data_IF_236597041886
#
_entry.id   IF_236597041886
#
_cell.length_a   1.000
_cell.length_b   1.000
_cell.length_c   1.000
_cell.angle_alpha   90.00
_cell.angle_beta   90.00
_cell.angle_gamma   90.00
#
_symmetry.space_group_name_H-M   'P 1'
#
loop_
_entity.id
_entity.type
_entity.pdbx_description
1 polymer ?
#
# COMPACT_ATOMS: atom_id res chain seq x y z
N UNK A 1 -3.52 28.67 5.12
CA UNK A 1 -3.41 28.56 4.15
C UNK A 1 -1.72 28.04 4.75
N UNK A 2 -1.83 26.48 4.94
CA UNK A 2 -0.51 26.28 5.36
C UNK A 2 0.69 26.67 4.26
N UNK A 3 1.78 26.81 4.98
CA UNK A 3 3.53 27.04 4.59
C UNK A 3 3.41 25.88 3.29
N UNK A 4 3.84 25.83 2.32
CA UNK A 4 4.46 24.69 1.31
C UNK A 4 5.15 23.46 1.81
N UNK A 5 5.81 24.07 2.95
CA UNK A 5 6.76 23.09 3.91
C UNK A 5 5.48 22.27 5.06
N UNK A 6 4.64 22.74 5.32
CA UNK A 6 3.40 21.77 6.18
C UNK A 6 2.42 20.92 5.29
N UNK A 7 2.45 21.39 4.27
CA UNK A 7 1.80 20.89 3.10
C UNK A 7 2.41 19.21 2.46
N UNK A 8 3.72 19.52 2.63
CA UNK A 8 4.81 18.24 1.83
C UNK A 8 4.90 17.34 3.14
N UNK A 9 4.87 17.66 4.76
CA UNK A 9 4.77 17.28 5.52
C UNK A 9 3.58 15.93 5.70
N UNK A 10 2.40 16.68 5.85
CA UNK A 10 0.86 16.04 5.27
C UNK A 10 1.04 15.16 4.17
N UNK A 11 1.56 14.72 3.24
CA UNK A 11 1.77 14.07 2.28
C UNK A 11 2.47 12.35 2.47
N UNK A 12 4.02 13.03 3.26
CA UNK A 12 4.94 11.80 3.68
C UNK A 12 3.99 10.71 4.38
N UNK A 13 2.94 10.35 5.17
CA UNK A 13 2.05 9.38 5.85
C UNK A 13 1.89 8.24 4.57
N UNK A 14 1.37 9.38 3.34
CA UNK A 14 0.80 8.47 2.17
C UNK A 14 1.58 8.02 1.48
N UNK A 15 3.20 8.59 1.00
CA UNK A 15 3.92 7.79 0.45
C UNK A 15 4.45 6.33 1.04
N UNK A 16 4.68 6.75 2.74
CA UNK A 16 5.00 5.59 3.54
C UNK A 16 3.87 4.08 3.56
N UNK A 17 2.99 4.66 3.52
CA UNK A 17 1.52 3.69 3.23
C UNK A 17 1.68 3.07 2.00
N UNK A 18 2.16 3.89 0.63
CA UNK A 18 2.12 3.42 -0.64
C UNK A 18 3.45 2.48 -1.03
N UNK A 19 4.38 2.40 -0.17
CA UNK A 19 5.64 1.77 -0.45
C UNK A 19 5.55 0.91 0.89
N UNK A 20 4.41 0.85 1.13
CA UNK A 20 4.51 -0.30 2.93
C UNK A 20 4.39 -1.57 2.59
N UNK A 21 4.95 -2.39 1.66
CA UNK A 21 5.49 -3.63 1.52
C UNK A 21 6.37 -4.36 2.37
N UNK A 22 7.24 -3.62 3.30
CA UNK A 22 7.98 -4.26 4.19
C UNK A 22 7.36 -5.67 5.17
N UNK A 23 6.17 -5.45 5.46
CA UNK A 23 5.40 -6.46 6.34
C UNK A 23 5.61 -7.94 5.51
N UNK A 24 5.11 -8.23 4.01
CA UNK A 24 5.14 -8.88 3.28
C UNK A 24 6.91 -9.67 2.82
N UNK A 25 8.18 -8.79 3.60
CA UNK A 25 9.04 -9.15 2.87
C UNK A 25 9.47 -10.49 3.18
N UNK A 26 9.67 -11.00 4.21
CA UNK A 26 9.58 -12.83 4.95
C UNK A 26 8.88 -13.26 3.54
N UNK A 27 7.55 -13.86 3.56
CA UNK A 27 6.68 -14.10 2.83
C UNK A 27 6.98 -14.44 1.33
N UNK A 28 7.57 -13.26 0.73
CA UNK A 28 8.15 -13.34 -0.68
C UNK A 28 9.20 -13.63 -0.65
N UNK A 29 10.03 -13.89 0.06
CA UNK A 29 11.34 -14.39 0.25
C UNK A 29 11.43 -15.80 0.34
N UNK A 30 10.53 -16.71 1.36
CA UNK A 30 10.10 -17.93 1.29
C UNK A 30 9.10 -17.99 -0.01
N UNK A 31 8.73 -17.27 -0.69
CA UNK A 31 7.85 -17.43 -1.86
C UNK A 31 8.84 -17.82 -2.89
N UNK A 32 10.23 -17.55 -2.92
CA UNK A 32 11.28 -17.57 -3.69
C UNK A 32 11.89 -19.28 -4.43
N UNK A 33 11.29 -19.57 -2.92
CA UNK A 33 11.84 -21.34 -2.84
C UNK A 33 13.04 -21.34 -2.58
N UNK A 34 13.91 -22.86 -3.19
CA UNK A 34 14.54 -23.24 -2.27
C UNK A 34 16.03 -21.98 -3.16
N UNK A 35 15.96 -21.50 -4.02
CA UNK A 35 17.17 -20.66 -4.71
C UNK A 35 17.28 -19.58 -4.23
N UNK A 36 16.57 -19.21 -3.29
CA UNK A 36 16.44 -17.38 -2.80
C UNK A 36 18.03 -16.93 -2.26
N UNK A 37 18.65 -16.28 -2.91
CA UNK A 37 19.35 -15.82 -2.35
C UNK A 37 19.39 -14.32 -2.10
N UNK A 38 20.01 -13.99 -1.34
CA UNK A 38 19.97 -12.70 -0.96
C UNK A 38 19.92 -11.34 -2.05
N UNK A 39 21.18 -11.63 -2.60
CA UNK A 39 21.09 -10.40 -3.79
C UNK A 39 20.09 -10.57 -5.27
N UNK A 40 19.21 -12.29 -5.30
CA UNK A 40 18.52 -12.66 -6.00
C UNK A 40 17.19 -11.79 -5.24
N UNK A 41 16.84 -11.32 -4.20
CA UNK A 41 15.61 -10.84 -3.41
C UNK A 41 16.07 -9.62 -3.55
N UNK A 42 16.88 -9.21 -3.07
CA UNK A 42 17.29 -7.39 -3.05
C UNK A 42 17.21 -6.93 -4.30
N UNK A 43 17.45 -7.69 -5.28
CA UNK A 43 17.39 -7.22 -6.95
C UNK A 43 15.81 -6.92 -7.27
N UNK A 44 15.34 -8.10 -6.94
CA UNK A 44 13.44 -7.86 -7.23
C UNK A 44 12.86 -7.00 -6.69
N UNK A 45 13.16 -7.15 -5.27
CA UNK A 45 13.10 -5.40 -4.30
C UNK A 45 12.75 -4.17 -5.29
N UNK A 46 14.51 -3.91 -5.40
CA UNK A 46 14.87 -2.66 -6.19
C UNK A 46 14.10 -2.48 -7.38
N UNK A 47 13.60 -3.72 -8.16
CA UNK A 47 12.99 -3.87 -9.04
C UNK A 47 11.28 -3.04 -9.36
N UNK A 48 10.82 -3.88 -8.13
CA UNK A 48 9.38 -3.40 -7.98
C UNK A 48 9.31 -2.28 -7.18
N UNK A 49 10.44 -1.95 -6.59
CA UNK A 49 10.08 -0.11 -5.99
C UNK A 49 10.48 0.67 -6.84
N UNK A 50 11.32 0.33 -8.10
CA UNK A 50 11.22 1.64 -8.81
C UNK A 50 10.07 1.18 -10.08
N UNK A 51 9.99 0.23 -10.47
CA UNK A 51 8.36 0.03 -11.09
C UNK A 51 6.99 0.75 -10.41
N UNK A 52 7.16 0.97 -9.27
CA UNK A 52 5.99 1.20 -8.50
C UNK A 52 5.96 2.91 -8.21
N UNK A 53 7.33 3.05 -7.99
CA UNK A 53 7.79 4.50 -7.77
C UNK A 53 7.27 5.39 -9.15
N UNK A 54 8.12 4.89 -10.36
CA UNK A 54 7.47 5.07 -11.67
C UNK A 54 5.94 5.14 -12.04
N UNK A 55 5.56 4.41 -11.68
CA UNK A 55 3.78 4.21 -12.30
C UNK A 55 3.58 5.06 -11.22
N UNK A 56 3.38 5.53 -9.81
CA UNK A 56 2.81 6.23 -9.34
C UNK A 56 2.89 7.62 -9.77
N UNK A 57 4.31 7.87 -9.34
CA UNK A 57 4.84 9.37 -9.96
C UNK A 57 3.65 10.24 -11.90
N UNK A 58 4.01 8.83 -12.98
CA UNK A 58 3.20 8.98 -14.01
C UNK A 58 1.34 9.39 -13.47
N UNK A 59 1.05 8.42 -12.63
CA UNK A 59 -0.55 8.77 -12.04
C UNK A 59 -0.35 9.98 -11.46
N UNK A 60 0.40 10.50 -10.72
CA UNK A 60 0.38 11.39 -9.98
C UNK A 60 0.70 12.88 -11.22
N UNK A 61 1.31 12.73 -11.86
CA UNK A 61 1.58 13.30 -12.75
C UNK A 61 0.59 14.09 -14.16
N UNK A 62 -0.20 13.14 -14.67
CA UNK A 62 -1.32 13.09 -14.95
C UNK A 62 -2.37 13.45 -14.82
N UNK A 63 -3.13 13.03 -13.23
CA UNK A 63 -4.32 13.17 -12.21
C UNK A 63 -4.18 14.80 -12.11
N UNK A 64 -2.57 15.06 -11.30
CA UNK A 64 -2.42 16.65 -11.38
C UNK A 64 -2.90 17.44 -12.17
N UNK A 65 -2.49 17.16 -13.88
CA UNK A 65 -2.45 17.68 -15.48
C UNK A 65 -3.83 18.10 -15.43
N UNK A 66 -4.90 16.45 -14.89
CA UNK A 66 -6.02 16.64 -15.39
C UNK A 66 -7.14 17.54 -14.51
N UNK A 67 -6.81 17.17 -13.35
CA UNK A 67 -7.82 17.94 -12.56
C UNK A 67 -7.73 19.22 -11.82
N UNK A 68 -6.17 19.60 -12.51
CA UNK A 68 -5.48 20.98 -11.94
C UNK A 68 -5.54 20.92 -10.61
N UNK A 69 -5.83 22.54 -10.40
CA UNK A 69 -5.71 23.22 -8.76
C UNK A 69 -7.35 22.28 -8.03
N UNK A 70 -8.38 22.04 -8.61
CA UNK A 70 -8.98 20.82 -7.70
C UNK A 70 -8.40 19.87 -7.12
N UNK A 71 -7.47 19.24 -7.79
CA UNK A 71 -6.71 18.13 -6.68
C UNK A 71 -6.81 18.63 -5.28
N UNK A 72 -6.85 19.42 -4.38
CA UNK A 72 -6.93 19.95 -3.55
C UNK A 72 -7.98 19.80 -2.62
N UNK A 73 -9.28 19.86 -3.73
CA UNK A 73 -10.47 19.79 -3.14
C UNK A 73 -10.67 18.24 -2.37
N UNK A 74 -9.98 17.24 -2.81
CA UNK A 74 -10.24 16.13 -2.20
C UNK A 74 -9.13 14.98 -2.65
N UNK A 75 -8.46 14.34 -1.43
CA UNK A 75 -7.66 13.28 -1.72
C UNK A 75 -8.02 12.35 -2.48
N UNK A 76 -8.79 11.63 -2.58
CA UNK A 76 -9.49 10.68 -3.70
C UNK A 76 -10.28 11.15 -5.19
N UNK A 77 -8.65 11.00 -5.61
CA UNK A 77 -8.67 11.61 -7.66
C UNK A 77 -10.06 11.14 -8.02
N UNK A 78 -10.82 10.42 -7.75
CA UNK A 78 -12.02 9.70 -8.15
C UNK A 78 -13.22 10.41 -7.96
N UNK A 79 -13.23 11.11 -6.43
CA UNK A 79 -14.41 11.38 -6.64
C UNK A 79 -14.73 13.35 -6.91
N UNK A 80 -13.67 13.17 -7.61
CA UNK A 80 -13.14 14.59 -8.58
C UNK A 80 -13.93 14.50 -9.85
N UNK A 81 -14.31 13.53 -10.22
CA UNK A 81 -15.04 13.04 -11.73
C UNK A 81 -16.38 12.91 -11.28
N UNK A 82 -17.02 13.53 -12.26
CA UNK A 82 -18.13 13.20 -12.63
C UNK A 82 -18.85 11.51 -12.06
N UNK A 83 -20.32 11.59 -11.66
CA UNK A 83 -20.81 10.48 -11.38
C UNK A 83 -21.30 9.64 -12.29
N UNK A 84 -21.98 10.31 -13.16
CA UNK A 84 -22.29 9.75 -14.53
C UNK A 84 -21.82 9.34 -15.90
N UNK A 85 -20.03 9.27 -15.79
CA UNK A 85 -18.87 8.97 -16.60
C UNK A 85 -19.32 7.28 -16.11
N UNK A 86 -19.55 6.96 -17.57
CA UNK A 86 -19.00 5.14 -17.31
C UNK A 86 -17.76 4.85 -17.27
N UNK A 87 -16.43 5.40 -17.29
CA UNK A 87 -15.13 4.93 -17.56
C UNK A 87 -15.34 4.81 -16.43
N UNK A 88 -14.93 5.78 -15.33
CA UNK A 88 -14.90 6.05 -14.32
C UNK A 88 -15.62 5.45 -12.92
N UNK A 89 -16.92 5.21 -13.80
CA UNK A 89 -17.85 4.39 -12.51
C UNK A 89 -17.20 2.77 -12.87
N UNK A 90 -16.84 2.35 -14.12
CA UNK A 90 -16.13 0.97 -14.13
C UNK A 90 -15.02 1.06 -13.18
N UNK A 91 -14.19 1.97 -13.26
CA UNK A 91 -12.64 2.26 -13.04
C UNK A 91 -13.30 1.86 -11.04
N UNK A 92 -13.89 2.85 -10.49
CA UNK A 92 -14.61 2.49 -9.05
C UNK A 92 -14.95 1.39 -9.03
N UNK A 93 -15.59 0.84 -9.91
CA UNK A 93 -15.67 -0.81 -9.71
C UNK A 93 -14.98 -1.79 -9.55
N UNK A 94 -13.71 -1.13 -10.05
CA UNK A 94 -13.07 -2.62 -10.30
C UNK A 94 -12.11 -2.28 -9.18
N UNK A 95 -11.66 -1.18 -8.44
CA UNK A 95 -11.38 -0.62 -7.00
C UNK A 95 -12.13 -1.46 -6.08
N UNK A 96 -13.19 -1.53 -6.03
CA UNK A 96 -14.20 -1.61 -4.97
C UNK A 96 -14.25 -3.42 -5.15
N UNK A 97 -14.28 -4.11 -6.43
CA UNK A 97 -13.49 -5.63 -6.32
C UNK A 97 -12.18 -5.67 -5.64
N UNK A 98 -11.52 -5.16 -6.14
CA UNK A 98 -10.02 -5.45 -5.46
C UNK A 98 -10.13 -4.87 -4.05
N UNK A 99 -10.83 -4.03 -3.44
CA UNK A 99 -10.77 -3.94 -1.64
C UNK A 99 -11.83 -5.21 -1.43
N UNK A 100 -12.73 -5.89 -1.69
CA UNK A 100 -12.94 -6.80 -1.42
C UNK A 100 -12.67 -8.09 -1.60
N UNK A 101 -11.79 -8.28 -2.30
CA UNK A 101 -10.82 -9.72 -2.66
C UNK A 101 -9.38 -9.40 -1.46
N UNK A 102 -8.90 -8.22 -1.52
CA UNK A 102 -7.66 -8.10 -0.80
C UNK A 102 -8.04 -7.86 0.47
N UNK A 103 -9.01 -7.53 0.93
CA UNK A 103 -9.65 -7.05 2.84
C UNK A 103 -9.49 -8.41 3.37
N UNK A 104 -9.82 -9.42 2.98
CA UNK A 104 -10.10 -10.58 3.78
C UNK A 104 -8.72 -11.22 4.03
N UNK A 105 -7.88 -11.33 3.05
CA UNK A 105 -6.89 -11.79 2.97
C UNK A 105 -5.58 -11.09 4.18
N UNK A 106 -5.37 -10.01 4.31
CA UNK A 106 -5.27 -8.83 5.33
C UNK A 106 -5.67 -9.25 6.58
N UNK A 107 -6.73 -9.42 6.80
CA UNK A 107 -7.30 -9.43 7.85
C UNK A 107 -7.17 -10.98 8.39
N UNK A 108 -7.09 -12.32 7.76
CA UNK A 108 -6.84 -12.97 8.55
C UNK A 108 -5.26 -13.29 8.59
N UNK A 109 -4.27 -12.44 7.68
CA UNK A 109 -3.01 -12.31 8.03
C UNK A 109 -2.53 -11.63 9.42
N UNK A 110 -2.89 -10.73 9.91
CA UNK A 110 -3.19 -9.81 11.11
C UNK A 110 -3.42 -10.77 12.01
N UNK A 111 -4.68 -11.42 12.35
CA UNK A 111 -5.16 -12.53 13.02
C UNK A 111 -4.10 -13.07 13.30
N UNK A 112 -3.90 -14.05 12.29
CA UNK A 112 -2.74 -14.93 12.40
C UNK A 112 -1.70 -14.22 13.67
N UNK A 113 -1.33 -13.46 12.91
CA UNK A 113 0.03 -12.60 13.40
C UNK A 113 0.10 -11.85 14.86
N UNK A 114 -1.06 -11.59 15.40
CA UNK A 114 -1.85 -11.06 16.52
C UNK A 114 -1.66 -12.62 17.17
N UNK A 115 -2.46 -13.37 17.24
CA UNK A 115 -2.46 -14.57 17.75
C UNK A 115 -1.17 -15.43 18.00
N UNK A 116 -0.37 -15.73 17.24
CA UNK A 116 1.28 -16.06 17.26
C UNK A 116 1.75 -15.07 18.54
N UNK A 117 1.63 -13.56 17.92
CA UNK A 117 2.51 -13.04 19.23
C UNK A 117 2.00 -13.30 21.05
N UNK A 118 0.36 -12.97 20.71
CA UNK A 118 -0.53 -13.08 22.35
C UNK A 118 0.30 -14.67 22.67
N UNK A 119 -0.16 -15.87 21.92
CA UNK A 119 0.33 -16.78 22.27
C UNK A 119 1.91 -17.10 23.48
N UNK A 120 3.00 -16.33 22.34
CA UNK A 120 3.98 -16.52 22.71
C UNK A 120 4.71 -15.75 24.00
N UNK A 121 3.82 -13.72 24.17
CA UNK A 121 3.87 -13.87 25.46
C UNK A 121 2.87 -14.35 26.58
N UNK A 122 1.91 -15.38 26.65
CA UNK A 122 1.02 -15.91 27.83
C UNK A 122 1.86 -16.94 27.73
N UNK A 123 2.88 -17.57 26.94
CA UNK A 123 3.77 -18.84 27.44
C UNK A 123 4.74 -18.77 27.47
N UNK A 124 5.71 -17.91 27.56
CA UNK A 124 6.45 -16.84 28.11
C UNK A 124 6.34 -16.33 29.66
N UNK A 125 5.31 -15.98 30.05
CA UNK A 125 4.82 -15.73 31.30
C UNK A 125 4.88 -17.39 32.18
N UNK A 126 3.93 -18.53 31.74
CA UNK A 126 4.21 -19.53 32.55
C UNK A 126 5.58 -20.48 32.59
N UNK A 127 6.56 -20.12 31.97
CA UNK A 127 8.01 -20.71 31.61
C UNK A 127 8.99 -19.72 32.70
N UNK A 128 8.20 -18.31 33.57
CA UNK A 128 9.18 -17.78 33.68
C UNK A 128 9.01 -17.86 35.80
N UNK A 129 7.64 -18.41 35.99
CA UNK A 129 7.06 -18.65 37.56
C UNK A 129 7.93 -20.45 37.46
#
# INVERSE_FOLDING_TARGET
>A
WLSPTTSAFLSLPTFVVALGYHYCIPQVYHAMGPDATPDRFHRAVIIATVLSTVMYSVLATIGYLTVGAHADDNANLMNLFPRDDRIVSLVRAGIAAHIVCVFPLMALTVRDSLHRALLRIIGEDELAE
#
